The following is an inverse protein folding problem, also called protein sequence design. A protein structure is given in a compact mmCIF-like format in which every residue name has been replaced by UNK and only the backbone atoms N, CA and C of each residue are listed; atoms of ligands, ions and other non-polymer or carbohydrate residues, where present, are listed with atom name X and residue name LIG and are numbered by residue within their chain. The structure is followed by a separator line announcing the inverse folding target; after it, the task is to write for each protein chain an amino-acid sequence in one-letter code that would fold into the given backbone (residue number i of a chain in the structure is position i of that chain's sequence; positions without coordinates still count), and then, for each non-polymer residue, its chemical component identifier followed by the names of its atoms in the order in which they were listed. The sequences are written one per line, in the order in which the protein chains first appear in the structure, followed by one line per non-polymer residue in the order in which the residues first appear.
data_IF_364680813954
#
_entry.id   IF_364680813954
#
_cell.length_a   1.000
_cell.length_b   1.000
_cell.length_c   1.000
_cell.angle_alpha   90.00
_cell.angle_beta   90.00
_cell.angle_gamma   90.00
#
_symmetry.space_group_name_H-M   'P 1'
#
loop_
_entity.id
_entity.type
_entity.pdbx_description
1 polymer ?
#
# COMPACT_ATOMS: atom_id res chain seq x y z
N UNK A 1 21.16 -42.86 -56.51
CA UNK A 1 19.96 -43.88 -56.44
C UNK A 1 19.28 -42.99 -54.54
N UNK A 2 17.86 -42.46 -55.06
CA UNK A 2 17.03 -41.96 -54.33
C UNK A 2 17.33 -41.35 -52.58
N UNK A 3 17.29 -39.92 -53.03
CA UNK A 3 17.07 -38.99 -52.13
C UNK A 3 15.79 -39.48 -51.42
N UNK A 4 14.99 -39.22 -50.24
CA UNK A 4 13.93 -38.77 -49.55
C UNK A 4 13.66 -37.48 -49.06
N UNK A 5 12.38 -36.85 -49.66
CA UNK A 5 11.67 -35.57 -49.38
C UNK A 5 11.01 -35.68 -48.10
N UNK A 6 11.03 -34.39 -47.32
CA UNK A 6 10.33 -34.14 -46.22
C UNK A 6 8.68 -34.21 -46.54
N UNK A 7 7.74 -34.04 -45.11
CA UNK A 7 6.10 -33.64 -45.00
C UNK A 7 6.16 -32.78 -43.91
N UNK A 8 6.06 -31.53 -44.14
CA UNK A 8 5.74 -30.67 -43.03
C UNK A 8 4.08 -30.53 -43.16
N UNK A 9 3.37 -30.74 -41.89
CA UNK A 9 1.86 -30.33 -42.36
C UNK A 9 1.32 -29.16 -41.48
N UNK A 10 1.02 -28.55 -42.20
CA UNK A 10 0.04 -27.13 -41.34
C UNK A 10 -1.85 -27.22 -41.47
N UNK A 11 -1.70 -26.89 -40.90
CA UNK A 11 -3.65 -26.58 -40.48
C UNK A 11 -4.13 -25.57 -41.25
N UNK A 12 -5.13 -25.42 -42.43
CA UNK A 12 -5.67 -24.90 -43.02
C UNK A 12 -7.03 -24.81 -42.58
N UNK A 13 -7.63 -23.47 -42.40
CA UNK A 13 -9.16 -23.18 -41.63
C UNK A 13 -9.63 -23.10 -43.06
N UNK A 14 -11.08 -23.60 -43.56
CA UNK A 14 -11.50 -23.33 -44.67
C UNK A 14 -13.20 -22.48 -44.01
N UNK A 15 -13.01 -21.68 -44.69
CA UNK A 15 -14.42 -20.45 -44.70
C UNK A 15 -15.62 -21.13 -45.05
N UNK A 16 -16.64 -21.34 -44.19
CA UNK A 16 -18.36 -21.29 -44.75
C UNK A 16 -19.19 -20.56 -43.91
N UNK A 17 -20.17 -20.06 -44.57
CA UNK A 17 -20.53 -19.10 -44.09
C UNK A 17 -22.25 -19.90 -44.48
N UNK A 18 -23.15 -19.81 -42.49
CA UNK A 18 -24.43 -19.96 -42.95
C UNK A 18 -24.93 -19.30 -41.36
N UNK A 19 -25.98 -18.27 -41.93
CA UNK A 19 -26.61 -17.52 -41.08
C UNK A 19 -27.35 -18.23 -40.79
N UNK A 20 -27.62 -17.93 -39.04
CA UNK A 20 -28.87 -18.53 -38.48
C UNK A 20 -29.02 -17.71 -37.12
N UNK A 21 -29.80 -17.03 -36.40
CA UNK A 21 -29.91 -16.70 -35.13
C UNK A 21 -30.55 -17.54 -34.27
N UNK A 22 -30.09 -17.60 -32.87
CA UNK A 22 -30.21 -17.37 -31.63
C UNK A 22 -29.75 -17.91 -30.35
N UNK A 23 -30.48 -16.82 -29.71
CA UNK A 23 -29.56 -16.36 -28.33
C UNK A 23 -28.98 -17.65 -27.53
N UNK A 24 -28.29 -18.49 -26.98
CA UNK A 24 -28.24 -19.50 -25.80
C UNK A 24 -27.26 -19.21 -25.34
N UNK A 25 -27.09 -19.01 -23.88
CA UNK A 25 -26.35 -18.38 -22.97
C UNK A 25 -25.59 -20.01 -22.66
N UNK A 26 -24.05 -20.85 -23.37
CA UNK A 26 -23.61 -21.67 -23.09
C UNK A 26 -22.76 -21.70 -21.52
N UNK A 27 -23.18 -22.24 -20.58
CA UNK A 27 -22.56 -22.89 -19.40
C UNK A 27 -21.20 -23.27 -19.78
N UNK A 28 -20.26 -22.87 -18.79
CA UNK A 28 -19.18 -23.73 -18.97
C UNK A 28 -19.50 -24.80 -17.23
N UNK A 29 -19.13 -26.06 -18.22
CA UNK A 29 -18.78 -27.39 -17.59
C UNK A 29 -17.99 -27.44 -17.00
N UNK A 30 -17.78 -27.80 -15.35
CA UNK A 30 -16.12 -27.75 -15.06
C UNK A 30 -15.78 -29.63 -14.89
N UNK A 31 -14.69 -29.59 -15.43
CA UNK A 31 -14.29 -30.48 -15.79
C UNK A 31 -13.13 -30.92 -14.33
N UNK A 32 -13.88 -31.98 -13.99
CA UNK A 32 -13.31 -32.63 -12.75
C UNK A 32 -12.15 -33.44 -12.94
N UNK A 33 -11.05 -33.02 -12.09
CA UNK A 33 -9.43 -33.65 -12.22
C UNK A 33 -9.16 -34.64 -10.63
N UNK A 34 -9.15 -35.55 -10.83
CA UNK A 34 -8.88 -36.58 -9.58
C UNK A 34 -8.29 -36.17 -8.26
N UNK A 35 -8.32 -36.47 -7.32
CA UNK A 35 -7.46 -36.06 -6.24
C UNK A 35 -6.17 -37.18 -6.07
N UNK A 36 -4.97 -36.47 -5.98
CA UNK A 36 -3.53 -36.87 -5.89
C UNK A 36 -3.31 -36.91 -4.01
N UNK A 37 -2.91 -37.64 -3.44
CA UNK A 37 -3.31 -38.08 -1.88
C UNK A 37 -1.61 -37.19 -1.46
N UNK A 38 -1.38 -36.31 -0.29
CA UNK A 38 -1.00 -36.88 0.24
C UNK A 38 0.80 -36.81 0.41
N UNK A 39 1.84 -36.35 0.26
CA UNK A 39 2.71 -36.18 0.94
C UNK A 39 3.48 -34.84 1.89
N UNK A 40 4.15 -34.84 3.49
CA UNK A 40 4.26 -34.18 4.23
C UNK A 40 5.57 -33.69 3.79
N UNK A 41 5.40 -32.11 3.88
CA UNK A 41 6.63 -31.18 4.25
C UNK A 41 5.96 -30.12 4.63
N UNK A 42 6.08 -29.60 5.82
CA UNK A 42 5.76 -28.37 6.39
C UNK A 42 7.32 -27.83 6.19
N UNK A 43 7.72 -27.51 5.07
CA UNK A 43 8.66 -26.18 4.93
C UNK A 43 7.74 -24.93 5.03
N UNK A 44 7.76 -23.74 5.72
CA UNK A 44 7.42 -22.25 5.43
C UNK A 44 7.61 -21.85 4.20
N UNK A 45 6.25 -22.07 3.29
CA UNK A 45 6.40 -21.63 2.06
C UNK A 45 6.13 -19.70 2.06
N UNK A 46 7.08 -18.99 1.82
CA UNK A 46 6.40 -17.41 2.09
C UNK A 46 5.83 -17.56 1.15
N UNK A 47 4.22 -16.98 1.45
CA UNK A 47 3.33 -16.96 0.12
C UNK A 47 3.41 -15.82 -0.51
N UNK A 48 4.36 -16.35 -1.54
CA UNK A 48 4.26 -15.12 -2.98
C UNK A 48 3.13 -15.52 -3.93
N UNK A 49 2.56 -16.83 -3.83
CA UNK A 49 1.80 -17.22 -4.70
C UNK A 49 0.59 -17.17 -4.50
N UNK A 50 -0.44 -16.70 -5.59
CA UNK A 50 -1.94 -17.07 -4.99
C UNK A 50 -2.71 -16.70 -6.70
N UNK A 51 -2.25 -18.85 -7.02
CA UNK A 51 -3.14 -19.04 -7.97
C UNK A 51 -4.88 -19.56 -7.55
N UNK A 52 -5.03 -19.13 -6.24
CA UNK A 52 -6.57 -19.36 -5.85
C UNK A 52 -7.10 -17.53 -5.88
N UNK A 53 -6.32 -17.11 -6.43
CA UNK A 53 -7.03 -15.47 -6.74
C UNK A 53 -8.71 -15.27 -6.34
N UNK A 54 -9.26 -15.80 -7.14
CA UNK A 54 -10.59 -15.63 -6.88
C UNK A 54 -10.87 -16.66 -5.13
N UNK A 55 -10.60 -17.58 -4.81
CA UNK A 55 -10.79 -18.21 -3.30
C UNK A 55 -10.14 -17.35 -2.60
N UNK A 56 -8.95 -16.80 -2.27
CA UNK A 56 -8.46 -16.05 -1.18
C UNK A 56 -8.72 -14.85 -1.12
N UNK A 57 -9.29 -13.93 -2.70
CA UNK A 57 -9.96 -13.07 -2.62
C UNK A 57 -11.41 -13.17 -1.79
N UNK A 58 -12.21 -14.27 -1.82
CA UNK A 58 -13.10 -14.78 -1.44
C UNK A 58 -13.00 -14.92 0.20
N UNK A 59 -11.68 -15.44 0.39
CA UNK A 59 -11.48 -15.73 2.15
C UNK A 59 -11.14 -14.63 2.86
N UNK A 60 -11.09 -13.52 2.16
CA UNK A 60 -10.33 -11.87 2.87
C UNK A 60 -11.56 -11.26 2.85
N UNK A 61 -12.50 -11.48 1.68
CA UNK A 61 -13.67 -10.84 1.78
C UNK A 61 -14.48 -10.75 2.89
N UNK A 62 -14.75 -12.29 3.10
CA UNK A 62 -15.66 -12.98 4.43
C UNK A 62 -14.95 -11.97 5.32
N UNK A 63 -13.80 -12.23 5.53
CA UNK A 63 -13.11 -11.83 6.82
C UNK A 63 -13.56 -10.16 7.19
N UNK A 64 -13.81 -9.17 6.48
CA UNK A 64 -14.22 -7.66 6.20
C UNK A 64 -16.08 -7.95 6.50
N UNK A 65 -16.45 -8.73 5.75
CA UNK A 65 -18.21 -8.60 6.06
C UNK A 65 -17.84 -9.06 7.54
N UNK A 66 -17.15 -10.05 8.24
CA UNK A 66 -17.77 -10.33 9.31
C UNK A 66 -17.03 -9.93 10.16
N UNK A 67 -15.68 -8.26 9.92
CA UNK A 67 -15.70 -7.53 10.72
C UNK A 67 -16.10 -6.35 10.90
N UNK A 68 -16.76 -6.09 10.11
CA UNK A 68 -17.56 -4.38 9.63
C UNK A 68 -19.08 -4.86 9.45
N UNK A 69 -20.03 -5.69 9.00
CA UNK A 69 -21.23 -5.89 9.23
C UNK A 69 -21.83 -7.38 10.29
N UNK A 70 -22.36 -6.48 10.60
CA UNK A 70 -23.53 -7.53 11.32
C UNK A 70 -23.69 -6.92 12.82
N UNK A 71 -24.30 -7.41 13.75
CA UNK A 71 -24.03 -7.06 15.40
C UNK A 71 -22.94 -6.49 15.87
N UNK A 72 -22.97 -5.51 16.87
CA UNK A 72 -22.40 -5.17 17.80
C UNK A 72 -21.68 -3.99 17.63
N UNK A 73 -20.92 -3.38 18.49
CA UNK A 73 -20.90 -2.06 19.08
C UNK A 73 -19.44 -1.47 17.91
N UNK A 74 -18.85 -2.37 17.05
CA UNK A 74 -17.56 -2.00 16.41
C UNK A 74 -18.01 -2.22 14.90
N UNK A 75 -19.27 -2.94 14.39
CA UNK A 75 -19.72 -3.02 13.32
C UNK A 75 -20.34 -1.54 12.61
N UNK A 76 -19.54 -1.62 11.19
CA UNK A 76 -19.90 -0.44 10.50
C UNK A 76 -21.67 -0.48 10.05
N UNK A 77 -21.87 -1.83 9.91
CA UNK A 77 -23.97 -2.04 9.72
C UNK A 77 -23.65 -3.10 9.94
N UNK A 78 -25.62 -2.79 10.34
CA UNK A 78 -25.89 -3.52 11.08
C UNK A 78 -26.34 -4.83 9.96
N UNK A 79 -26.84 -4.70 8.82
CA UNK A 79 -27.06 -5.44 7.96
C UNK A 79 -26.40 -5.97 6.56
N UNK A 80 -25.95 -7.16 6.35
CA UNK A 80 -25.51 -6.98 4.99
C UNK A 80 -26.51 -6.70 3.86
N UNK A 81 -27.47 -6.22 4.16
CA UNK A 81 -28.59 -5.73 2.39
C UNK A 81 -28.21 -4.71 1.82
N UNK A 82 -27.88 -4.39 0.75
CA UNK A 82 -27.67 -2.96 -0.06
C UNK A 82 -28.86 -1.74 0.04
N UNK A 83 -30.21 -2.43 -0.34
CA UNK A 83 -30.96 -1.36 -0.13
C UNK A 83 -31.47 -0.82 1.21
N UNK A 84 -31.10 -1.28 2.12
CA UNK A 84 -31.08 -0.79 3.81
C UNK A 84 -30.04 0.36 3.87
N UNK A 85 -29.01 0.57 2.85
CA UNK A 85 -28.18 1.62 3.24
C UNK A 85 -28.19 2.93 2.76
N UNK A 86 -28.22 4.12 3.34
CA UNK A 86 -28.34 5.51 1.96
C UNK A 86 -27.07 5.43 1.41
N UNK A 87 -27.17 5.94 -0.16
CA UNK A 87 -26.18 5.87 -0.82
C UNK A 87 -24.73 7.05 -0.55
N UNK A 88 -24.95 7.72 0.59
CA UNK A 88 -23.74 8.56 0.90
C UNK A 88 -23.20 7.94 1.92
N UNK A 89 -23.47 7.10 2.29
CA UNK A 89 -22.80 6.13 3.37
C UNK A 89 -21.69 5.36 2.41
N UNK A 90 -21.62 5.34 1.29
CA UNK A 90 -20.85 4.47 0.45
C UNK A 90 -19.98 5.07 -0.51
N UNK A 91 -18.87 4.78 -0.95
CA UNK A 91 -18.15 5.30 -1.68
C UNK A 91 -17.11 4.13 -2.48
N UNK A 92 -17.61 3.89 -3.64
CA UNK A 92 -16.50 2.87 -4.46
C UNK A 92 -15.76 3.41 -5.45
N UNK A 93 -14.88 3.35 -5.77
CA UNK A 93 -13.75 4.07 -6.84
C UNK A 93 -12.42 2.85 -7.17
N UNK A 94 -12.37 3.20 -8.34
CA UNK A 94 -11.16 2.30 -9.19
C UNK A 94 -10.73 2.72 -10.32
N UNK A 95 -9.38 2.50 -10.78
CA UNK A 95 -9.04 2.88 -11.62
C UNK A 95 -9.74 2.00 -12.48
N UNK A 96 -9.57 2.92 -14.06
CA UNK A 96 -10.07 2.23 -15.22
C UNK A 96 -9.44 1.48 -15.68
N UNK A 97 -9.41 -0.35 -14.78
CA UNK A 97 -9.31 -1.50 -15.12
C UNK A 97 -9.82 -2.55 -15.44
N UNK A 98 -10.23 -3.42 -16.04
CA UNK A 98 -11.01 -4.59 -16.08
C UNK A 98 -10.83 -5.05 -14.56
N UNK A 99 -9.71 -5.36 -14.01
CA UNK A 99 -9.06 -6.65 -13.09
C UNK A 99 -9.03 -6.11 -12.01
N UNK A 100 -9.13 -4.38 -11.72
CA UNK A 100 -9.26 -3.29 -10.36
C UNK A 100 -10.81 -3.88 -10.26
N UNK A 101 -11.63 -3.34 -11.28
CA UNK A 101 -13.20 -3.53 -11.11
C UNK A 101 -13.75 -4.41 -10.70
N UNK A 102 -13.60 -5.63 -11.47
CA UNK A 102 -13.66 -6.94 -11.55
C UNK A 102 -13.58 -7.51 -9.76
N UNK A 103 -12.15 -7.13 -9.65
CA UNK A 103 -11.69 -7.67 -8.37
C UNK A 103 -12.49 -6.79 -6.59
N UNK A 104 -13.00 -5.49 -7.48
CA UNK A 104 -13.63 -4.36 -6.70
C UNK A 104 -14.81 -5.42 -6.49
N UNK A 105 -15.63 -5.15 -7.91
CA UNK A 105 -17.09 -5.97 -7.88
C UNK A 105 -17.07 -7.38 -6.73
N UNK A 106 -15.84 -8.33 -6.99
CA UNK A 106 -15.97 -9.48 -5.86
C UNK A 106 -16.28 -9.25 -4.59
N UNK A 107 -15.28 -7.92 -3.96
CA UNK A 107 -15.62 -7.33 -2.73
C UNK A 107 -16.50 -7.21 -2.22
N UNK A 108 -17.39 -6.21 -2.82
CA UNK A 108 -18.61 -5.87 -2.86
C UNK A 108 -19.80 -6.57 -2.82
N UNK A 109 -19.75 -7.82 -3.59
CA UNK A 109 -20.73 -8.84 -3.69
C UNK A 109 -20.19 -9.92 -2.32
N UNK A 110 -19.46 -10.09 -2.07
CA UNK A 110 -19.12 -10.57 -0.60
C UNK A 110 -19.88 -9.76 0.58
N UNK A 111 -19.46 -8.61 0.76
CA UNK A 111 -19.72 -7.45 1.88
C UNK A 111 -21.28 -7.37 1.88
N UNK A 112 -21.83 -7.34 0.66
CA UNK A 112 -22.93 -7.10 0.49
C UNK A 112 -23.86 -8.50 -0.85
N UNK A 113 -24.39 -8.80 -0.42
CA UNK A 113 -24.89 -10.07 -1.43
C UNK A 113 -25.60 -9.81 -1.71
N UNK A 114 -25.59 -10.01 -3.87
CA UNK A 114 -26.93 -10.05 -4.33
C UNK A 114 -28.05 -10.31 -3.95
N UNK A 115 -29.44 -9.61 -3.82
CA UNK A 115 -30.40 -10.42 -3.54
C UNK A 115 -31.43 -9.94 -4.69
N UNK A 116 -31.94 -11.24 -5.69
CA UNK A 116 -33.13 -11.03 -6.56
C UNK A 116 -34.27 -9.90 -6.83
N UNK A 117 -34.51 -9.42 -5.14
CA UNK A 117 -35.36 -8.46 -4.83
C UNK A 117 -34.24 -6.90 -5.12
N UNK A 118 -33.54 -7.06 -5.06
CA UNK A 118 -32.78 -5.68 -5.20
C UNK A 118 -32.64 -5.41 -6.84
N UNK A 119 -33.16 -6.49 -7.57
CA UNK A 119 -32.93 -6.21 -9.26
C UNK A 119 -34.03 -5.57 -9.15
N UNK A 120 -34.90 -5.02 -8.94
CA UNK A 120 -36.24 -4.60 -9.11
C UNK A 120 -36.39 -3.09 -9.45
N UNK A 121 -35.11 -2.35 -8.81
CA UNK A 121 -34.87 -0.97 -8.35
C UNK A 121 -33.08 -0.78 -9.00
N UNK A 122 -33.17 -0.43 -10.48
CA UNK A 122 -31.75 0.02 -10.70
C UNK A 122 -31.30 1.10 -9.80
N UNK A 123 -32.43 1.81 -9.15
CA UNK A 123 -31.65 2.96 -7.87
C UNK A 123 -30.50 2.11 -6.83
N UNK A 124 -30.86 0.89 -6.77
CA UNK A 124 -30.12 0.35 -5.81
C UNK A 124 -28.68 -0.23 -5.83
N UNK A 125 -28.42 0.01 -7.43
CA UNK A 125 -27.44 -0.76 -7.81
C UNK A 125 -26.27 0.47 -7.56
N UNK A 126 -24.91 -0.35 -7.27
CA UNK A 126 -23.71 0.37 -6.82
C UNK A 126 -22.90 0.43 -8.17
N UNK A 127 -22.74 1.93 -7.64
CA UNK A 127 -21.70 3.13 -8.79
C UNK A 127 -20.37 2.96 -8.55
N UNK A 128 -18.96 1.97 -9.41
CA UNK A 128 -18.31 2.26 -8.99
C UNK A 128 -17.74 3.69 -9.87
N UNK A 129 -16.81 4.26 -9.29
CA UNK A 129 -16.16 5.82 -9.68
C UNK A 129 -15.06 5.53 -10.18
N UNK A 130 -14.60 5.76 -11.83
CA UNK A 130 -13.36 5.88 -12.46
C UNK A 130 -12.76 7.21 -12.66
N UNK A 131 -11.79 7.27 -13.26
CA UNK A 131 -11.13 8.78 -13.97
C UNK A 131 -10.41 8.13 -15.21
N UNK A 132 -10.35 9.37 -16.14
CA UNK A 132 -9.70 9.35 -17.27
C UNK A 132 -8.21 8.53 -16.91
N UNK A 133 -7.65 7.67 -17.68
CA UNK A 133 -6.69 6.86 -17.32
C UNK A 133 -5.70 7.77 -17.14
N UNK A 134 -5.29 9.15 -17.65
CA UNK A 134 -3.92 9.47 -18.10
C UNK A 134 -3.87 10.61 -16.88
N UNK A 135 -5.16 10.98 -15.92
CA UNK A 135 -5.42 11.67 -14.71
C UNK A 135 -5.60 10.89 -13.76
N UNK A 136 -5.69 9.73 -13.52
CA UNK A 136 -6.32 8.80 -12.45
C UNK A 136 -4.77 8.56 -11.52
N UNK A 137 -4.57 9.64 -10.03
CA UNK A 137 -4.01 9.62 -9.10
C UNK A 137 -3.80 8.16 -8.46
N UNK A 138 -4.94 6.73 -9.11
CA UNK A 138 -4.84 5.41 -8.14
C UNK A 138 -3.70 4.59 -8.99
N UNK A 139 -3.55 4.96 -10.10
CA UNK A 139 -2.75 4.52 -11.10
C UNK A 139 -1.40 5.61 -11.78
N UNK A 140 -0.67 5.66 -11.04
CA UNK A 140 0.15 6.51 -11.25
C UNK A 140 1.26 6.56 -12.35
N UNK A 141 1.14 5.34 -12.95
CA UNK A 141 1.99 5.27 -14.17
C UNK A 141 1.15 5.55 -15.56
N UNK A 142 0.54 5.87 -15.24
CA UNK A 142 -0.77 6.29 -16.52
C UNK A 142 -0.67 7.82 -15.94
N UNK A 143 -0.52 8.80 -14.59
CA UNK A 143 -1.01 9.64 -14.48
C UNK A 143 -0.02 10.86 -15.15
N UNK A 144 -0.04 11.44 -16.09
CA UNK A 144 0.47 12.39 -16.80
C UNK A 144 0.36 13.55 -16.50
N UNK A 145 -0.05 14.05 -15.36
CA UNK A 145 -0.58 15.09 -14.56
C UNK A 145 0.69 15.95 -13.72
N UNK A 146 0.93 14.95 -14.03
CA UNK A 146 2.57 15.28 -12.35
C UNK A 146 3.80 14.94 -13.42
N UNK A 147 4.56 15.31 -14.29
CA UNK A 147 5.51 15.35 -14.91
C UNK A 147 6.96 15.40 -13.62
N UNK A 148 6.45 15.78 -12.58
CA UNK A 148 7.83 15.97 -11.86
C UNK A 148 8.04 14.29 -11.06
N UNK A 149 7.08 13.75 -11.17
CA UNK A 149 7.40 12.03 -11.05
C UNK A 149 8.41 11.60 -11.82
N UNK A 150 8.27 11.57 -12.71
CA UNK A 150 9.46 11.25 -14.23
C UNK A 150 10.49 11.66 -13.56
N UNK A 151 10.70 12.61 -13.43
CA UNK A 151 12.29 13.69 -12.95
C UNK A 151 12.87 13.14 -12.10
N UNK A 152 11.74 12.80 -11.02
CA UNK A 152 12.25 12.36 -9.45
C UNK A 152 12.07 10.93 -9.82
N UNK A 153 12.04 9.67 -10.52
CA UNK A 153 12.01 8.81 -10.66
C UNK A 153 13.99 8.70 -11.10
N UNK A 154 13.90 9.68 -12.32
CA UNK A 154 15.20 9.78 -13.37
C UNK A 154 16.53 10.32 -12.54
N UNK A 155 16.12 10.97 -11.46
CA UNK A 155 16.53 11.52 -10.15
C UNK A 155 17.36 10.45 -9.52
N UNK A 156 16.29 9.61 -9.03
CA UNK A 156 16.44 8.36 -7.56
C UNK A 156 17.40 7.58 -8.77
N UNK A 157 17.04 7.09 -10.20
CA UNK A 157 17.76 6.41 -10.95
C UNK A 157 19.26 6.50 -10.88
N UNK A 158 19.13 7.75 -10.86
CA UNK A 158 21.41 8.30 -10.79
C UNK A 158 21.42 8.79 -9.67
N UNK A 159 20.76 7.88 -8.55
CA UNK A 159 21.21 8.61 -6.98
C UNK A 159 22.56 7.67 -7.02
N UNK A 160 23.47 8.16 -6.21
CA UNK A 160 25.03 7.54 -6.04
C UNK A 160 24.51 6.26 -5.13
N UNK A 161 23.55 5.96 -4.34
CA UNK A 161 23.04 4.86 -3.55
C UNK A 161 22.96 3.71 -4.46
N UNK A 162 21.37 4.25 -5.69
CA UNK A 162 21.02 3.04 -6.61
C UNK A 162 22.12 2.96 -7.21
N UNK A 163 22.59 3.82 -7.70
CA UNK A 163 23.99 3.35 -8.88
C UNK A 163 25.34 2.31 -8.11
N UNK A 164 25.56 2.71 -7.02
CA UNK A 164 26.08 1.91 -6.20
C UNK A 164 25.76 0.38 -5.92
N UNK A 165 24.20 0.08 -5.60
CA UNK A 165 23.36 -0.63 -5.26
C UNK A 165 23.23 -1.94 -6.92
N UNK A 166 22.98 -1.14 -7.91
CA UNK A 166 23.04 -1.70 -9.37
C UNK A 166 23.99 -2.38 -9.96
N UNK A 167 25.30 -1.55 -9.67
CA UNK A 167 26.44 -1.81 -10.26
C UNK A 167 27.61 -2.51 -9.35
N UNK A 168 26.73 -3.63 -8.28
CA UNK A 168 27.58 -4.28 -6.91
C UNK A 168 27.89 -5.54 -7.23
N UNK A 169 28.99 -6.11 -7.31
CA UNK A 169 29.26 -7.05 -7.77
C UNK A 169 28.05 -8.56 -7.80
N UNK A 170 27.29 -8.17 -6.86
CA UNK A 170 26.77 -9.36 -6.02
C UNK A 170 24.98 -8.77 -6.94
N UNK A 171 25.30 -7.60 -7.33
CA UNK A 171 23.55 -7.67 -8.11
C UNK A 171 23.99 -7.62 -9.65
N UNK A 172 24.84 -7.89 -10.16
CA UNK A 172 25.86 -7.75 -11.46
C UNK A 172 25.96 -9.36 -12.08
N UNK A 173 26.44 -10.12 -10.41
CA UNK A 173 26.52 -11.49 -10.11
C UNK A 173 25.15 -12.22 -10.87
N UNK A 174 23.76 -11.91 -10.16
CA UNK A 174 22.36 -12.01 -9.94
C UNK A 174 21.75 -12.09 -11.22
N UNK A 175 22.13 -11.28 -11.85
CA UNK A 175 21.97 -10.22 -12.83
C UNK A 175 22.38 -11.40 -14.18
N UNK A 176 23.66 -11.50 -14.29
CA UNK A 176 24.36 -12.53 -15.21
C UNK A 176 23.97 -13.83 -14.83
N UNK A 177 23.71 -14.52 -13.92
CA UNK A 177 23.46 -15.61 -13.61
C UNK A 177 21.50 -16.22 -14.37
N UNK A 178 20.91 -15.11 -14.08
CA UNK A 178 19.35 -15.10 -14.56
C UNK A 178 19.78 -15.06 -16.03
N UNK A 179 20.31 -14.15 -16.38
CA UNK A 179 20.45 -14.02 -17.87
C UNK A 179 21.36 -15.53 -18.90
N UNK A 180 21.98 -16.01 -17.93
CA UNK A 180 22.57 -17.30 -18.71
C UNK A 180 21.48 -18.05 -19.06
N UNK A 181 20.44 -18.62 -17.79
CA UNK A 181 18.95 -19.22 -17.89
C UNK A 181 18.43 -19.00 -19.02
N UNK A 182 18.16 -18.00 -19.18
CA UNK A 182 16.96 -17.38 -19.98
C UNK A 182 17.59 -17.45 -21.03
N UNK A 183 18.80 -17.18 -21.68
CA UNK A 183 19.12 -16.81 -22.75
C UNK A 183 19.57 -15.38 -23.74
N UNK A 184 18.57 -14.24 -22.48
CA UNK A 184 18.70 -13.17 -22.92
C UNK A 184 18.80 -12.06 -21.96
N UNK A 185 19.19 -10.87 -22.10
CA UNK A 185 19.37 -9.98 -20.92
C UNK A 185 17.84 -9.45 -20.12
N UNK A 186 17.37 -10.18 -19.27
CA UNK A 186 16.06 -10.10 -18.75
C UNK A 186 15.97 -8.58 -18.15
N UNK A 187 15.00 -7.60 -18.07
CA UNK A 187 14.50 -6.88 -17.74
C UNK A 187 14.09 -6.74 -16.26
N UNK A 188 14.67 -6.00 -15.71
CA UNK A 188 13.97 -6.07 -13.73
C UNK A 188 12.86 -5.99 -13.52
N UNK A 189 12.22 -4.81 -14.18
CA UNK A 189 10.87 -4.41 -14.02
C UNK A 189 9.66 -5.60 -14.73
N UNK A 190 10.12 -6.53 -14.93
CA UNK A 190 9.49 -7.47 -15.73
C UNK A 190 9.75 -8.93 -15.08
N UNK A 191 10.60 -8.75 -14.39
CA UNK A 191 11.13 -10.43 -13.54
C UNK A 191 10.27 -10.66 -12.36
N UNK A 192 9.68 -9.55 -11.83
CA UNK A 192 8.85 -10.06 -10.83
C UNK A 192 7.38 -10.20 -11.03
N UNK A 193 7.18 -9.71 -12.04
CA UNK A 193 5.55 -9.84 -12.87
C UNK A 193 5.61 -11.66 -13.59
N UNK A 194 6.41 -11.48 -14.45
CA UNK A 194 6.58 -12.88 -15.39
C UNK A 194 7.25 -14.30 -13.97
N UNK A 195 7.91 -14.04 -12.87
CA UNK A 195 7.72 -15.07 -12.55
C UNK A 195 7.06 -15.64 -11.58
N UNK A 196 6.80 -14.10 -10.77
CA UNK A 196 5.46 -14.51 -9.63
C UNK A 196 4.36 -15.13 -10.18
N UNK A 197 3.79 -14.43 -11.58
CA UNK A 197 2.83 -15.04 -12.17
C UNK A 197 3.00 -16.65 -12.57
N UNK A 198 3.94 -16.58 -12.79
CA UNK A 198 4.40 -18.41 -13.52
C UNK A 198 4.21 -19.27 -11.72
N UNK A 199 4.95 -18.76 -10.98
CA UNK A 199 5.06 -19.47 -9.83
C UNK A 199 3.52 -19.56 -8.70
N UNK A 200 2.98 -18.29 -9.04
CA UNK A 200 1.86 -18.14 -8.35
C UNK A 200 1.08 -19.47 -9.39
N UNK A 201 0.82 -19.56 -10.56
CA UNK A 201 -0.01 -20.52 -11.75
C UNK A 201 0.62 -21.69 -11.61
N UNK A 202 1.69 -22.24 -10.91
CA UNK A 202 2.07 -23.79 -10.90
C UNK A 202 2.73 -24.04 -12.39
N UNK A 203 3.10 -22.81 -13.26
CA UNK A 203 3.75 -22.97 -14.41
C UNK A 203 5.15 -23.31 -13.90
N UNK A 204 5.77 -24.62 -14.65
CA UNK A 204 7.46 -24.31 -15.09
C UNK A 204 7.94 -23.10 -14.61
N UNK A 205 8.97 -22.52 -13.88
CA UNK A 205 10.33 -21.71 -14.37
C UNK A 205 11.08 -22.05 -14.97
N UNK A 206 11.79 -21.49 -15.90
CA UNK A 206 13.07 -21.49 -16.80
C UNK A 206 13.73 -22.36 -16.08
N UNK A 207 14.41 -23.59 -16.49
CA UNK A 207 15.04 -24.68 -16.19
C UNK A 207 16.34 -23.71 -15.78
N UNK A 208 16.82 -24.67 -14.68
CA UNK A 208 18.08 -23.77 -13.78
C UNK A 208 17.16 -22.68 -12.54
N UNK A 209 16.35 -22.27 -12.61
CA UNK A 209 15.75 -21.63 -11.56
C UNK A 209 15.16 -22.25 -10.23
N UNK A 210 16.46 -21.87 -9.52
CA UNK A 210 16.39 -22.78 -8.44
C UNK A 210 15.37 -22.10 -7.47
N UNK A 211 14.68 -22.43 -6.31
CA UNK A 211 14.14 -21.64 -4.94
C UNK A 211 14.96 -20.08 -4.72
N UNK A 212 16.39 -20.29 -3.94
CA UNK A 212 16.99 -19.47 -3.55
C UNK A 212 17.02 -18.69 -4.93
N UNK A 213 17.64 -18.83 -6.12
CA UNK A 213 17.80 -17.56 -7.51
C UNK A 213 16.29 -17.05 -6.94
N UNK A 214 15.57 -17.83 -6.95
CA UNK A 214 13.78 -17.30 -7.41
C UNK A 214 13.82 -16.20 -6.49
N UNK A 215 13.91 -16.16 -4.80
CA UNK A 215 13.87 -15.07 -4.26
C UNK A 215 14.70 -14.67 -4.25
N UNK A 216 15.94 -14.59 -4.29
CA UNK A 216 17.20 -13.53 -4.79
C UNK A 216 16.74 -12.57 -5.45
N UNK A 217 16.14 -12.88 -6.52
CA UNK A 217 15.75 -12.04 -7.74
C UNK A 217 14.20 -11.06 -7.45
N UNK A 218 13.29 -11.95 -6.63
CA UNK A 218 12.40 -11.21 -6.15
C UNK A 218 12.71 -10.16 -4.85
N UNK A 219 13.73 -10.16 -3.86
CA UNK A 219 14.24 -9.64 -2.97
C UNK A 219 14.92 -8.19 -3.73
N UNK A 220 15.89 -8.54 -4.37
CA UNK A 220 16.21 -7.49 -5.70
C UNK A 220 14.80 -6.30 -6.19
N UNK A 221 14.32 -7.01 -6.98
CA UNK A 221 13.46 -6.01 -6.99
C UNK A 221 12.97 -5.48 -6.16
N UNK A 222 12.36 -6.05 -5.10
CA UNK A 222 11.74 -5.05 -3.62
C UNK A 222 12.62 -4.17 -3.15
N UNK A 223 13.99 -4.61 -2.99
CA UNK A 223 14.87 -3.51 -2.83
C UNK A 223 15.45 -2.10 -3.95
N UNK A 224 15.06 -2.65 -5.16
CA UNK A 224 14.54 -1.05 -5.99
C UNK A 224 13.46 -0.46 -5.41
N UNK A 225 12.67 -0.98 -5.38
CA UNK A 225 11.35 -0.47 -5.35
C UNK A 225 11.13 0.40 -3.79
N UNK A 226 12.08 -0.62 -2.74
CA UNK A 226 12.50 0.43 -1.56
C UNK A 226 12.73 1.39 -1.55
N UNK A 227 14.16 0.98 -2.01
CA UNK A 227 15.18 2.38 -2.35
C UNK A 227 14.36 3.95 -3.45
N UNK A 228 13.76 3.43 -4.01
CA UNK A 228 12.61 4.39 -4.54
C UNK A 228 11.37 4.98 -3.82
N UNK A 229 10.86 4.35 -3.05
CA UNK A 229 9.85 4.73 -2.32
C UNK A 229 10.61 4.85 -0.94
N UNK A 230 11.59 4.74 -0.52
CA UNK A 230 12.24 5.64 0.87
C UNK A 230 12.61 6.46 0.45
N UNK A 231 13.57 7.27 -1.10
CA UNK A 231 13.97 8.30 -0.89
C UNK A 231 13.64 9.37 -0.81
N UNK A 232 14.33 10.17 -0.03
CA UNK A 232 14.40 11.42 0.58
C UNK A 232 13.08 11.71 1.65
N UNK A 233 13.36 10.40 2.54
CA UNK A 233 12.20 10.40 3.20
C UNK A 233 10.48 10.34 2.71
N UNK A 234 10.80 9.43 1.71
CA UNK A 234 9.75 8.92 0.94
C UNK A 234 9.10 10.25 0.13
N UNK A 235 9.92 10.94 0.00
CA UNK A 235 9.81 12.69 -1.39
C UNK A 235 8.90 12.02 -2.62
N UNK A 236 8.99 10.92 -2.98
CA UNK A 236 7.78 10.74 -4.37
C UNK A 236 7.54 9.68 -3.67
N UNK A 237 7.27 8.96 -3.14
CA UNK A 237 6.03 8.37 -2.37
C UNK A 237 5.26 9.00 -1.89
N UNK A 238 5.37 10.56 -1.11
CA UNK A 238 4.57 11.70 -0.84
C UNK A 238 3.96 12.41 -2.08
N UNK A 239 4.63 12.69 -3.06
CA UNK A 239 4.52 13.32 -4.18
C UNK A 239 3.25 12.67 -4.76
N UNK A 240 3.48 11.30 -4.96
CA UNK A 240 3.15 10.04 -5.93
C UNK A 240 1.15 10.35 -5.11
N UNK A 241 1.36 9.27 -4.07
CA UNK A 241 0.27 9.44 -3.16
C UNK A 241 -0.43 10.66 -2.40
N UNK A 242 -0.35 11.37 -3.22
CA UNK A 242 -0.34 12.96 -2.46
C UNK A 242 -2.19 13.33 -2.29
N UNK A 243 -2.28 13.03 -3.30
CA UNK A 243 -4.34 13.23 -3.23
C UNK A 243 -4.80 11.81 -2.46
N UNK A 244 -4.33 10.80 -2.92
CA UNK A 244 -4.98 10.01 -1.75
C UNK A 244 -4.77 9.44 -0.63
N UNK A 245 -4.01 10.31 0.27
CA UNK A 245 -4.46 10.70 1.25
C UNK A 245 -4.55 12.27 1.68
N UNK A 246 -4.86 12.76 0.88
CA UNK A 246 -5.77 14.01 0.99
C UNK A 246 -7.00 13.62 1.05
N UNK A 247 -7.70 12.75 0.14
CA UNK A 247 -8.90 12.35 0.44
C UNK A 247 -9.13 11.61 1.17
N UNK A 248 -8.19 11.04 1.74
CA UNK A 248 -7.98 9.88 3.51
C UNK A 248 -8.81 11.08 4.06
N UNK A 249 -8.03 12.38 4.20
CA UNK A 249 -7.70 13.24 5.34
C UNK A 249 -9.23 13.80 5.52
N UNK A 250 -9.91 14.42 3.92
CA UNK A 250 -10.77 14.90 4.08
C UNK A 250 -11.97 14.40 4.49
N UNK A 251 -12.32 12.66 4.95
CA UNK A 251 -13.42 12.03 4.86
C UNK A 251 -13.19 11.68 6.18
N UNK A 252 -12.11 11.84 7.33
CA UNK A 252 -11.74 11.85 8.36
C UNK A 252 -12.68 12.95 8.99
N UNK A 253 -12.18 14.14 8.39
CA UNK A 253 -12.58 15.46 8.56
C UNK A 253 -13.52 16.01 8.29
N UNK A 254 -14.53 15.12 7.49
CA UNK A 254 -15.86 14.86 7.63
C UNK A 254 -16.88 13.94 8.18
N UNK A 255 -15.81 12.76 8.87
CA UNK A 255 -16.57 11.93 10.01
C UNK A 255 -16.75 12.62 11.35
N UNK A 256 -15.72 13.65 11.41
CA UNK A 256 -15.46 14.26 12.95
C UNK A 256 -16.92 15.64 12.79
N UNK A 257 -16.29 15.69 11.48
CA UNK A 257 -17.63 16.99 11.71
C UNK A 257 -18.67 16.93 11.44
N UNK A 258 -19.68 15.85 10.95
CA UNK A 258 -20.56 15.31 10.89
C UNK A 258 -20.81 13.95 10.68
N UNK A 259 -20.66 13.21 11.55
CA UNK A 259 -20.52 11.76 11.26
C UNK A 259 -21.73 11.04 10.95
N UNK A 260 -23.18 11.74 11.10
CA UNK A 260 -24.29 11.37 10.38
C UNK A 260 -24.22 11.65 8.92
N UNK A 261 -23.84 12.20 8.54
CA UNK A 261 -23.90 12.72 6.98
C UNK A 261 -22.32 12.01 5.77
N UNK A 262 -21.71 11.84 6.76
CA UNK A 262 -20.21 11.16 6.50
C UNK A 262 -20.62 9.89 5.72
N UNK A 263 -19.73 9.37 4.94
CA UNK A 263 -19.29 8.29 4.49
C UNK A 263 -18.86 7.40 5.66
N UNK A 264 -19.85 6.06 5.53
CA UNK A 264 -19.31 4.60 6.31
C UNK A 264 -18.23 3.68 5.98
N UNK A 265 -18.58 3.87 4.82
CA UNK A 265 -17.20 2.82 4.10
C UNK A 265 -17.02 3.41 2.34
N UNK A 266 -15.46 4.02 2.77
CA UNK A 266 -14.95 4.02 1.13
C UNK A 266 -14.09 2.40 0.85
N UNK A 267 -14.28 2.20 -0.33
CA UNK A 267 -13.44 1.31 -1.04
C UNK A 267 -12.81 1.98 -2.23
N UNK A 268 -11.26 2.09 -2.25
CA UNK A 268 -11.07 1.89 -3.27
C UNK A 268 -9.63 1.00 -3.62
N UNK A 269 -10.14 0.13 -5.25
CA UNK A 269 -9.07 -0.08 -5.99
C UNK A 269 -8.11 0.60 -6.73
N UNK A 270 -6.96 -0.15 -6.13
CA UNK A 270 -5.63 0.09 -6.91
C UNK A 270 -4.86 -0.83 -7.29
N UNK A 271 -3.62 -0.72 -7.21
CA UNK A 271 -2.48 -1.64 -7.68
C UNK A 271 -1.62 -1.55 -6.73
N UNK A 272 -0.49 -2.48 -6.87
CA UNK A 272 0.63 -2.73 -5.94
C UNK A 272 1.45 -1.39 -5.65
N UNK A 273 1.40 -0.79 -6.73
CA UNK A 273 1.75 0.56 -7.19
C UNK A 273 1.05 1.67 -6.84
N UNK A 274 -0.14 1.50 -6.04
CA UNK A 274 -1.21 2.43 -5.23
C UNK A 274 -0.47 1.97 -3.51
N UNK A 275 -0.53 0.90 -3.55
CA UNK A 275 -0.51 0.60 -1.98
C UNK A 275 1.12 0.64 -1.29
N UNK A 276 2.29 0.05 -2.01
CA UNK A 276 3.11 0.33 -1.74
C UNK A 276 3.99 1.55 -1.62
N UNK A 277 3.65 2.25 -2.42
CA UNK A 277 3.65 4.02 -1.47
C UNK A 277 2.89 4.63 -0.59
N UNK A 278 1.97 4.07 -0.42
CA UNK A 278 1.07 4.68 0.28
C UNK A 278 1.48 3.89 1.94
N UNK A 279 1.67 2.64 1.94
CA UNK A 279 2.61 1.87 3.23
C UNK A 279 3.84 2.71 3.26
N UNK A 280 4.43 2.91 1.82
CA UNK A 280 6.47 3.81 1.86
C UNK A 280 5.55 5.19 3.19
N UNK A 281 4.90 6.09 2.59
CA UNK A 281 4.42 7.19 3.28
C UNK A 281 4.02 7.05 4.76
N UNK A 282 3.01 5.90 5.24
CA UNK A 282 2.84 5.47 6.49
C UNK A 282 3.48 5.11 7.59
N UNK A 283 4.30 4.23 6.98
CA UNK A 283 5.14 3.38 8.37
C UNK A 283 6.90 4.06 7.95
N UNK A 284 7.21 5.21 7.28
CA UNK A 284 8.51 5.52 6.78
C UNK A 284 9.71 4.70 6.92
N UNK A 285 10.79 4.50 7.85
CA UNK A 285 11.84 4.27 7.81
C UNK A 285 11.65 2.67 8.18
N UNK A 286 10.07 2.25 9.19
CA UNK A 286 10.35 1.01 9.47
C UNK A 286 9.35 0.40 8.58
N UNK A 287 8.83 0.81 6.85
CA UNK A 287 8.46 0.08 5.86
C UNK A 287 9.47 -1.00 5.30
N UNK A 288 9.13 -2.32 5.68
CA UNK A 288 10.27 -3.65 5.12
C UNK A 288 10.63 -3.45 3.74
N UNK A 289 9.67 -2.98 2.86
CA UNK A 289 9.82 -3.03 1.44
C UNK A 289 9.49 -4.26 0.46
N UNK A 290 8.56 -4.97 1.28
CA UNK A 290 8.24 -6.08 0.46
C UNK A 290 6.66 -5.72 -0.40
N UNK A 291 6.84 -6.26 -1.68
CA UNK A 291 6.04 -6.30 -2.50
C UNK A 291 4.63 -6.33 -1.96
N UNK A 292 3.68 -5.72 -2.07
CA UNK A 292 2.29 -6.78 -1.46
C UNK A 292 1.65 -7.38 -2.68
N UNK A 293 1.33 -8.36 -1.72
CA UNK A 293 0.49 -9.37 -2.33
C UNK A 293 -0.81 -9.18 -3.05
N UNK A 294 -1.17 -10.14 -3.62
CA UNK A 294 -2.09 -9.73 -4.21
C UNK A 294 -3.39 -9.92 -3.36
N UNK A 295 -4.70 -9.36 -3.73
CA UNK A 295 -5.49 -9.03 -2.90
C UNK A 295 -5.11 -7.98 -1.42
N UNK A 296 -3.95 -7.47 -1.90
CA UNK A 296 -3.48 -6.97 -0.32
C UNK A 296 -3.97 -5.59 0.15
N UNK A 297 -5.02 -5.59 1.40
CA UNK A 297 -5.38 -4.77 1.55
C UNK A 297 -4.77 -3.78 3.13
N UNK A 298 -5.14 -2.13 2.85
CA UNK A 298 -4.48 -1.54 3.84
C UNK A 298 -5.95 -0.93 3.91
N UNK A 299 -6.58 -1.26 4.99
CA UNK A 299 -7.73 -0.96 6.11
C UNK A 299 -7.36 0.37 6.52
N UNK A 300 -8.23 1.53 7.19
CA UNK A 300 -7.99 2.77 7.73
C UNK A 300 -9.35 2.96 8.27
N UNK A 301 -9.57 2.52 9.72
CA UNK A 301 -10.30 2.85 10.99
C UNK A 301 -10.24 4.49 11.65
N UNK A 302 -11.74 4.62 11.59
CA UNK A 302 -11.77 6.20 12.50
C UNK A 302 -12.79 5.80 13.87
N UNK A 303 -11.92 5.45 15.03
CA UNK A 303 -12.74 5.54 15.98
C UNK A 303 -13.09 6.64 16.76
N UNK A 304 -14.33 7.11 17.40
CA UNK A 304 -14.64 7.76 18.72
C UNK A 304 -14.69 7.58 20.05
N UNK A 305 -14.29 8.24 20.46
CA UNK A 305 -14.17 7.73 22.02
C UNK A 305 -15.65 8.32 22.79
N UNK A 306 -16.08 7.64 23.53
CA UNK A 306 -17.24 7.64 23.50
C UNK A 306 -17.65 8.64 24.71
N UNK A 307 -16.73 8.43 25.46
CA UNK A 307 -16.54 9.19 27.32
C UNK A 307 -16.29 10.99 26.57
N UNK A 308 -15.35 10.48 25.29
CA UNK A 308 -14.95 12.16 25.32
C UNK A 308 -16.03 13.13 24.51
N UNK A 309 -16.23 14.26 24.64
CA UNK A 309 -16.99 15.20 24.01
C UNK A 309 -16.42 15.20 22.55
N UNK A 310 -17.10 14.98 21.59
CA UNK A 310 -17.28 14.69 20.23
C UNK A 310 -16.62 16.12 19.59
N UNK A 311 -17.03 17.45 20.29
CA UNK A 311 -16.00 18.79 19.82
C UNK A 311 -14.56 18.34 19.72
N UNK A 312 -14.21 17.97 20.77
CA UNK A 312 -12.97 17.90 20.94
C UNK A 312 -11.92 16.98 19.53
N UNK A 313 -11.20 17.22 19.03
CA UNK A 313 -10.14 16.44 17.88
C UNK A 313 -9.54 15.39 18.43
N UNK A 314 -9.29 15.40 19.97
CA UNK A 314 -8.81 14.26 20.21
C UNK A 314 -9.95 13.11 20.73
N UNK A 315 -11.05 13.32 20.86
CA UNK A 315 -12.14 12.60 20.79
C UNK A 315 -11.59 11.35 19.90
N UNK A 316 -10.97 11.47 18.72
CA UNK A 316 -10.93 10.69 17.52
C UNK A 316 -9.48 9.57 17.97
N UNK A 317 -9.76 8.95 17.09
CA UNK A 317 -8.57 7.56 16.69
C UNK A 317 -8.09 6.94 15.49
N UNK A 318 -7.12 7.34 14.85
CA UNK A 318 -7.32 6.48 13.58
C UNK A 318 -6.17 5.33 13.68
N UNK A 319 -6.67 4.05 13.44
CA UNK A 319 -5.85 3.16 13.13
C UNK A 319 -5.99 2.13 11.95
N UNK A 320 -4.51 2.13 11.21
CA UNK A 320 -3.65 1.08 10.01
C UNK A 320 -3.62 -0.17 9.90
N UNK A 321 -4.25 -0.84 9.26
CA UNK A 321 -4.47 -2.35 9.25
C UNK A 321 -3.63 -3.01 7.95
N UNK A 322 -2.92 -3.91 7.78
CA UNK A 322 -2.40 -4.26 6.32
C UNK A 322 -2.71 -5.91 6.49
N UNK A 323 -3.32 -6.30 5.59
CA UNK A 323 -3.51 -7.90 5.81
C UNK A 323 -4.09 -8.18 6.65
N UNK A 324 -4.97 -7.71 8.00
CA UNK A 324 -5.25 -8.13 8.98
C UNK A 324 -4.73 -7.73 10.13
N UNK A 325 -3.30 -7.17 9.80
CA UNK A 325 -2.46 -7.38 11.02
C UNK A 325 -2.61 -5.30 11.31
N UNK A 326 -2.70 -5.12 12.48
CA UNK A 326 -2.23 -3.21 12.90
C UNK A 326 -0.93 -3.04 12.49
N UNK A 327 -0.70 -1.65 11.96
CA UNK A 327 0.51 -1.19 12.06
C UNK A 327 0.52 -0.40 13.41
N UNK A 328 1.83 -0.43 13.56
CA UNK A 328 2.88 0.40 14.49
C UNK A 328 3.00 1.75 13.79
N UNK A 329 2.61 2.71 13.81
CA UNK A 329 2.86 4.27 13.01
C UNK A 329 3.86 4.86 13.47
N UNK A 330 5.29 4.68 13.32
CA UNK A 330 6.03 5.29 13.93
C UNK A 330 6.02 6.96 14.65
N UNK A 331 4.81 7.72 13.96
CA UNK A 331 4.78 8.91 14.87
C UNK A 331 3.87 8.99 15.72
N UNK A 332 2.98 7.58 16.10
CA UNK A 332 2.19 7.65 17.67
C UNK A 332 2.84 6.07 18.26
N UNK A 333 2.05 6.29 19.17
CA UNK A 333 2.97 5.87 20.72
C UNK A 333 1.72 3.95 20.62
N UNK A 334 0.82 4.00 20.18
CA UNK A 334 0.20 2.71 20.01
C UNK A 334 -0.30 2.77 18.74
N UNK A 335 -0.80 1.87 17.98
CA UNK A 335 -1.95 0.85 16.95
C UNK A 335 -3.01 2.16 16.56
N UNK A 336 -3.76 2.45 17.66
CA UNK A 336 -4.73 3.62 17.99
C UNK A 336 -4.24 5.13 18.12
N UNK A 337 -3.93 5.84 16.54
CA UNK A 337 -3.39 7.22 16.59
C UNK A 337 -4.23 8.45 17.16
N UNK A 338 -3.91 8.94 17.75
CA UNK A 338 -4.76 10.11 18.19
C UNK A 338 -4.86 11.22 16.86
N UNK A 339 -6.08 11.09 16.50
CA UNK A 339 -6.15 11.86 15.29
C UNK A 339 -5.63 13.12 15.03
N UNK A 340 -5.16 14.54 16.04
CA UNK A 340 -4.74 15.15 16.05
C UNK A 340 -2.68 14.94 15.79
N UNK A 341 -2.22 13.53 16.35
CA UNK A 341 -1.15 13.53 15.79
C UNK A 341 -0.93 12.66 14.83
N UNK A 342 -2.26 11.69 14.13
CA UNK A 342 -1.90 11.32 12.29
C UNK A 342 -2.26 12.77 11.86
N UNK A 343 -3.37 13.51 11.67
CA UNK A 343 -3.22 14.75 10.91
C UNK A 343 -2.26 15.67 11.08
N UNK A 344 -1.39 16.15 11.87
CA UNK A 344 -0.10 16.74 11.69
C UNK A 344 0.89 15.99 11.09
N UNK A 345 1.08 14.55 11.33
CA UNK A 345 1.82 13.98 10.68
C UNK A 345 1.96 13.70 8.85
N UNK A 346 0.36 13.58 9.06
CA UNK A 346 0.25 14.07 7.01
C UNK A 346 -0.42 15.08 7.01
N UNK A 347 -0.24 16.30 6.89
CA UNK A 347 -0.59 17.66 6.88
C UNK A 347 0.30 17.67 5.58
N UNK A 348 1.12 17.47 5.07
CA UNK A 348 1.77 17.62 3.91
C UNK A 348 0.94 17.64 3.09
N UNK A 349 -0.31 16.22 3.14
CA UNK A 349 -0.83 16.00 1.55
C UNK A 349 -1.85 16.71 1.70
N UNK A 350 -2.18 18.02 2.20
CA UNK A 350 -3.27 18.94 2.37
C UNK A 350 -2.56 20.10 1.22
N UNK A 351 -1.39 20.01 1.09
CA UNK A 351 -0.49 21.01 0.17
C UNK A 351 -1.09 21.09 -1.28
N UNK A 352 -1.16 22.23 -1.96
CA UNK A 352 -0.55 21.95 -3.50
C UNK A 352 0.19 21.24 -3.97
N UNK A 353 -0.44 19.87 -5.36
CA UNK A 353 0.60 19.02 -5.44
C UNK A 353 1.57 19.88 -6.43
N UNK A 354 3.17 19.23 -6.17
CA UNK A 354 3.81 20.01 -6.38
C UNK A 354 4.40 19.15 -7.71
N UNK A 355 3.95 19.18 -8.79
CA UNK A 355 3.78 18.67 -10.48
C UNK A 355 4.71 19.37 -11.32
N UNK A 356 4.88 20.65 -11.48
CA UNK A 356 5.39 21.42 -12.23
C UNK A 356 6.98 21.25 -12.18
N UNK A 357 7.73 21.12 -13.37
CA UNK A 357 8.94 21.08 -13.67
C UNK A 357 9.60 22.72 -13.23
N UNK A 358 10.97 22.76 -12.61
CA UNK A 358 11.22 24.04 -12.61
C UNK A 358 11.67 24.65 -13.99
N UNK A 359 11.71 25.62 -13.68
CA UNK A 359 11.66 26.63 -15.45
C UNK A 359 13.72 26.72 -15.84
N UNK A 360 14.49 26.51 -14.18
CA UNK A 360 15.77 26.61 -14.82
C UNK A 360 16.12 25.16 -14.53
N UNK A 361 17.55 24.67 -15.32
CA UNK A 361 18.32 23.75 -14.92
C UNK A 361 19.28 23.94 -13.31
N UNK A 362 17.96 23.98 -12.40
CA UNK A 362 17.86 23.63 -11.31
C UNK A 362 19.26 22.10 -11.21
N UNK A 363 20.27 22.38 -10.37
CA UNK A 363 21.21 21.14 -9.84
C UNK A 363 20.73 20.75 -8.85
N UNK A 364 20.25 19.68 -9.14
CA UNK A 364 19.70 18.66 -7.82
C UNK A 364 17.93 19.65 -6.99
N UNK A 365 17.20 18.71 -7.10
CA UNK A 365 16.57 19.06 -5.71
C UNK A 365 17.06 19.84 -4.68
N UNK A 366 16.90 21.30 -4.78
CA UNK A 366 17.43 21.21 -3.31
C UNK A 366 16.57 21.10 -1.81
N UNK A 367 17.67 20.74 -1.20
CA UNK A 367 16.92 19.61 0.21
C UNK A 367 17.03 20.81 1.06
N UNK A 368 15.84 21.92 0.86
CA UNK A 368 15.65 22.93 1.51
C UNK A 368 13.92 22.61 2.02
N UNK A 369 13.57 21.58 2.24
CA UNK A 369 12.92 21.16 3.33
C UNK A 369 13.68 21.63 4.49
N UNK A 370 13.78 22.84 5.12
CA UNK A 370 13.97 22.97 6.45
C UNK A 370 14.31 21.63 7.55
N UNK A 371 14.99 20.60 7.48
CA UNK A 371 15.28 20.19 8.67
C UNK A 371 16.01 21.26 9.51
N UNK A 372 15.07 21.92 10.44
CA UNK A 372 15.80 22.43 11.93
C UNK A 372 16.50 20.97 12.49
N UNK A 373 17.40 20.07 12.17
CA UNK A 373 18.02 19.22 12.69
C UNK A 373 18.51 20.09 14.20
N UNK A 374 18.63 19.96 15.02
CA UNK A 374 18.67 20.97 15.86
C UNK A 374 20.47 20.91 15.62
N UNK A 375 21.32 21.78 16.09
CA UNK A 375 22.34 21.83 15.49
C UNK A 375 22.95 21.20 16.88
N UNK A 376 24.26 20.37 16.95
CA UNK A 376 24.81 19.77 18.37
C UNK A 376 24.95 20.81 19.25
N UNK A 377 24.81 22.30 19.48
CA UNK A 377 24.83 23.71 20.07
C UNK A 377 23.13 23.23 21.33
N UNK A 378 22.60 21.85 20.77
CA UNK A 378 21.62 22.30 21.80
C UNK A 378 21.63 21.37 22.85
N UNK A 379 22.78 20.06 22.72
CA UNK A 379 23.49 19.35 23.55
C UNK A 379 24.24 20.19 24.72
N UNK A 380 24.56 21.51 24.60
CA UNK A 380 25.58 22.29 25.48
C UNK A 380 24.88 23.02 26.29
N UNK A 381 23.76 23.41 26.16
CA UNK A 381 22.54 23.83 26.80
C UNK A 381 22.58 23.76 28.53
N UNK A 382 22.07 22.05 28.45
CA UNK A 382 22.55 21.62 29.80
C UNK A 382 23.51 21.62 30.33
N UNK A 383 24.74 21.62 29.86
CA UNK A 383 25.76 21.61 30.42
C UNK A 383 26.14 22.95 30.97
N UNK A 384 26.58 23.64 30.28
CA UNK A 384 26.27 25.24 30.64
C UNK A 384 25.44 25.68 32.17
N UNK A 385 23.84 25.52 32.06
CA UNK A 385 23.37 25.65 33.26
C UNK A 385 24.16 24.94 34.33
N UNK A 386 24.01 23.57 34.34
CA UNK A 386 24.69 23.14 35.17
C UNK A 386 25.81 23.58 36.50
N UNK A 387 26.90 24.11 35.68
CA UNK A 387 27.78 24.97 36.16
C UNK A 387 28.02 26.37 36.46
N UNK A 388 26.82 26.77 35.94
CA UNK A 388 26.40 27.73 36.87
C UNK A 388 25.88 28.29 37.73
N UNK A 389 24.86 27.09 38.70
CA UNK A 389 24.29 26.75 39.42
C UNK A 389 24.88 26.10 40.06
N UNK A 390 26.32 25.40 40.52
CA UNK A 390 27.46 24.80 40.92
C UNK A 390 28.45 26.22 41.66
N UNK A 391 28.68 27.12 40.23
CA UNK A 391 29.20 27.78 40.90
C UNK A 391 28.68 28.81 41.92
N UNK A 392 27.41 29.28 41.91
CA UNK A 392 26.44 30.40 42.31
C UNK A 392 26.21 29.41 44.06
N UNK A 393 26.34 28.68 44.32
CA UNK A 393 26.46 27.52 45.16
C UNK A 393 27.57 27.52 46.02
N UNK A 394 28.89 27.45 45.38
CA UNK A 394 30.12 27.54 46.01
C UNK A 394 30.67 28.66 46.56
N UNK A 395 29.84 30.26 46.46
CA UNK A 395 30.52 31.23 46.20
C UNK A 395 29.20 31.87 47.94
N UNK A 396 28.48 31.30 48.17
CA UNK A 396 27.98 31.68 49.11
C UNK A 396 28.41 31.16 50.30
N UNK A 397 29.43 32.05 51.16
CA UNK A 397 29.64 32.41 52.80
C UNK A 397 28.62 32.72 53.11
N UNK A 398 28.16 31.67 54.18
CA UNK A 398 27.86 31.87 55.43
C UNK A 398 27.71 32.20 56.32
N UNK A 399 27.72 34.02 56.44
CA UNK A 399 27.79 34.29 57.64
C UNK A 399 26.29 34.04 59.12
N UNK A 400 27.55 33.07 59.96
CA UNK A 400 27.14 33.39 61.29
C UNK A 400 26.16 33.82 61.95
N UNK A 401 25.53 33.26 62.59
CA UNK A 401 25.49 33.35 64.51
C UNK A 401 25.12 32.23 65.51
N UNK A 402 25.62 31.93 66.86
CA UNK A 402 25.15 31.26 68.00
C UNK A 402 24.21 31.28 68.41
N UNK A 403 22.97 30.58 68.99
CA UNK A 403 22.89 31.09 70.19
C UNK A 403 22.34 29.34 71.00
N UNK A 404 23.04 28.35 71.63
CA UNK A 404 22.91 28.34 72.71
C UNK A 404 21.47 27.38 73.21
N UNK A 405 21.87 25.94 73.33
CA UNK A 405 20.86 25.07 74.19
C UNK A 405 19.76 25.31 74.95
N UNK A 406 19.55 24.43 75.89
CA UNK A 406 19.48 22.55 75.72
C UNK A 406 18.04 21.88 76.03
N UNK A 407 18.43 20.35 76.05
CA UNK A 407 17.28 19.73 77.01
C UNK A 407 16.45 18.84 76.71
N UNK A 408 16.29 18.02 76.88
CA UNK A 408 15.53 16.73 77.61
C UNK A 408 14.06 16.29 76.64
N UNK A 409 13.76 14.84 76.06
CA UNK A 409 12.99 14.61 76.04
C UNK A 409 12.46 13.51 75.14
#
# INVERSE_FOLDING_TARGET
MAARRAATGGCTASSTSTTATSSTARAWSAASCPSAASSTGKTARTVYCSMAATFIIVLRHSILRDAYIGHGPRKLFSSNKISERARHELLLRSDDQERTLGSGQALVDTLFPYSPKDEANMDDMLTWMTADANSDYIDHRRDTSCPMLDRMAKEINNSPAVVAHRNSPAVLALQARFNAIVGVKFQWDTCLECLMIARCNNLPLPDGTTEELFHALINEVQTRTRMKLSYQNGAYAKLDMQHMWRDILKRVDAVILDPSSALKLSITMGHDSTLMPMMAVAMGPTWDGHWTTYAGMLVIEVYRDADMDRRHGDAYAVRLIYNGKPLQLPFCNDELCPWSTFNASLSWARATRQCKLPTKASTRLDTNVSTHQPSAAWFLLPVGALLAVVGTLATRQSPYRRETDPLLG
#
